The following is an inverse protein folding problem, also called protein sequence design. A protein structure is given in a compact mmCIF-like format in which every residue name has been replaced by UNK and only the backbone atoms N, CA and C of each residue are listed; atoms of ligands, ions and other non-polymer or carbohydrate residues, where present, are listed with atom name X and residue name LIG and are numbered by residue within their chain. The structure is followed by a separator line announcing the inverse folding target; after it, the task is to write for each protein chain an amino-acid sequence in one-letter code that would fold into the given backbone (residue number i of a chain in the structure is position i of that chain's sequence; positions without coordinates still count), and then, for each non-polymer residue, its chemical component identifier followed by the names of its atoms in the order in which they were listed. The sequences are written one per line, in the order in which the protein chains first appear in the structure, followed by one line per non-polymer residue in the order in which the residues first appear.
data_IF_339569935993
#
_entry.id   IF_339569935993
#
_cell.length_a   1.000
_cell.length_b   1.000
_cell.length_c   1.000
_cell.angle_alpha   90.00
_cell.angle_beta   90.00
_cell.angle_gamma   90.00
#
_symmetry.space_group_name_H-M   'P 1'
#
loop_
_entity.id
_entity.type
_entity.pdbx_description
1 polymer ?
#
# COMPACT_ATOMS: atom_id res chain seq x y z
N UNK A 1 13.26 -1.63 -17.49
CA UNK A 1 11.61 -1.28 -15.77
C UNK A 1 11.89 0.42 -15.24
N UNK A 2 10.82 0.73 -14.89
CA UNK A 2 10.86 2.37 -14.89
C UNK A 2 10.98 2.40 -13.18
N UNK A 3 12.49 3.14 -13.02
CA UNK A 3 12.56 2.88 -11.61
C UNK A 3 11.52 4.23 -10.82
N UNK A 4 11.01 3.90 -9.69
CA UNK A 4 10.23 4.75 -9.07
C UNK A 4 10.57 6.13 -8.65
N UNK A 5 10.39 7.17 -9.02
CA UNK A 5 10.92 8.49 -8.80
C UNK A 5 11.22 9.01 -7.07
N UNK A 6 10.44 7.67 -6.70
CA UNK A 6 10.64 8.33 -5.36
C UNK A 6 11.66 7.51 -4.47
N UNK A 7 12.34 6.88 -4.90
CA UNK A 7 13.46 5.62 -4.59
C UNK A 7 14.85 6.12 -3.95
N UNK A 8 14.46 6.89 -2.44
CA UNK A 8 15.56 7.21 -1.84
C UNK A 8 16.17 6.08 -1.13
N UNK A 9 15.58 4.80 -1.15
CA UNK A 9 16.08 4.01 -0.36
C UNK A 9 16.38 2.56 -0.97
N UNK A 10 16.63 2.46 -2.31
CA UNK A 10 17.17 1.38 -2.81
C UNK A 10 16.61 0.78 -3.69
N UNK A 11 16.70 0.11 -4.37
CA UNK A 11 15.92 -0.51 -5.35
C UNK A 11 14.73 -1.07 -5.20
N UNK A 12 13.48 -0.77 -6.46
CA UNK A 12 12.32 -1.57 -6.01
C UNK A 12 12.37 -2.99 -6.99
N UNK A 13 11.64 -3.59 -5.92
CA UNK A 13 10.86 -4.98 -6.24
C UNK A 13 10.25 -5.20 -7.47
N UNK A 14 10.56 -5.96 -8.44
CA UNK A 14 9.78 -5.79 -9.39
C UNK A 14 9.02 -7.86 -9.42
N UNK A 15 7.65 -7.38 -9.30
CA UNK A 15 6.46 -8.53 -9.15
C UNK A 15 6.50 -9.12 -10.65
N UNK A 16 7.06 -10.35 -10.46
CA UNK A 16 7.13 -11.33 -12.05
C UNK A 16 6.03 -10.62 -13.14
N UNK A 17 6.18 -11.33 -14.20
CA UNK A 17 4.95 -11.06 -15.28
C UNK A 17 3.38 -11.47 -14.96
N UNK A 18 2.97 -11.03 -13.28
CA UNK A 18 1.94 -11.02 -13.15
C UNK A 18 1.32 -10.03 -12.23
N UNK A 19 -0.07 -9.76 -12.59
CA UNK A 19 -0.71 -8.65 -11.88
C UNK A 19 -0.98 -9.32 -10.24
N UNK A 20 -0.63 -8.76 -9.39
CA UNK A 20 -0.73 -9.33 -7.87
C UNK A 20 -3.05 -9.28 -8.18
N UNK A 21 -3.42 -10.35 -7.62
CA UNK A 21 -4.97 -10.01 -7.12
C UNK A 21 -4.93 -9.02 -6.09
N UNK A 22 -6.12 -7.92 -5.93
CA UNK A 22 -5.78 -6.97 -4.85
C UNK A 22 -6.09 -7.57 -3.52
N UNK A 23 -7.50 -8.36 -3.71
CA UNK A 23 -7.89 -9.41 -2.86
C UNK A 23 -6.84 -10.46 -2.22
N UNK A 24 -6.14 -11.03 -2.81
CA UNK A 24 -5.10 -11.45 -2.06
C UNK A 24 -3.74 -11.01 -1.58
N UNK A 25 -3.32 -9.58 -2.29
CA UNK A 25 -2.16 -9.21 -1.78
C UNK A 25 -2.73 -8.41 -0.52
N UNK A 26 -4.05 -8.03 -0.47
CA UNK A 26 -4.57 -7.43 0.81
C UNK A 26 -4.35 -8.14 1.83
N UNK A 27 -4.84 -9.76 1.81
CA UNK A 27 -5.21 -10.61 2.56
C UNK A 27 -3.61 -11.10 3.19
N UNK A 28 -2.43 -10.89 2.36
CA UNK A 28 -1.24 -11.16 2.59
C UNK A 28 -0.23 -10.00 3.52
N UNK A 29 -1.02 -9.04 3.20
CA UNK A 29 -0.13 -7.46 4.04
C UNK A 29 0.20 -7.76 5.54
N UNK A 30 -0.33 -7.88 6.16
CA UNK A 30 -0.31 -8.34 7.37
C UNK A 30 0.37 -8.94 8.03
N UNK A 31 0.61 -10.40 7.12
CA UNK A 31 1.36 -11.61 7.59
C UNK A 31 2.80 -11.41 7.25
N UNK A 32 2.81 -10.18 6.10
CA UNK A 32 4.21 -10.09 5.16
C UNK A 32 5.24 -9.12 6.32
N UNK A 33 4.50 -8.22 6.66
CA UNK A 33 5.23 -7.06 7.37
C UNK A 33 4.56 -6.95 8.99
N UNK A 34 4.63 -7.85 9.89
CA UNK A 34 4.62 -7.59 11.27
C UNK A 34 4.82 -6.64 11.53
N UNK A 35 5.79 -5.92 11.29
CA UNK A 35 6.52 -4.89 12.13
C UNK A 35 5.97 -3.38 11.62
N UNK A 36 5.23 -3.55 11.04
CA UNK A 36 4.28 -2.24 10.07
C UNK A 36 3.37 -1.70 11.52
N UNK A 37 3.55 -0.66 11.70
CA UNK A 37 2.41 -0.05 12.44
C UNK A 37 1.21 1.12 11.59
N UNK A 38 1.85 1.53 10.92
CA UNK A 38 0.86 2.63 10.28
C UNK A 38 0.75 2.11 8.77
N UNK A 39 -0.50 2.47 8.26
CA UNK A 39 -0.66 2.34 6.48
C UNK A 39 -0.95 3.56 6.20
N UNK A 40 -0.71 4.67 4.94
CA UNK A 40 -1.08 5.59 4.57
C UNK A 40 -1.17 5.08 2.73
N UNK A 41 -2.97 5.64 2.46
CA UNK A 41 -3.53 5.38 1.42
C UNK A 41 -3.57 6.91 0.64
N UNK A 42 -3.57 6.66 -0.61
CA UNK A 42 -3.73 7.71 -1.39
C UNK A 42 -4.36 7.47 -2.55
N UNK A 43 -5.56 8.08 -2.93
CA UNK A 43 -6.10 8.26 -4.22
C UNK A 43 -7.54 9.37 -5.16
N UNK A 44 -7.63 9.01 -5.74
CA UNK A 44 -8.63 10.22 -6.60
C UNK A 44 -9.89 9.71 -6.49
N UNK A 45 -9.91 8.26 -6.73
CA UNK A 45 -11.43 7.88 -6.85
C UNK A 45 -11.44 6.50 -5.84
N UNK A 46 -11.14 6.81 -4.67
CA UNK A 46 -11.60 6.32 -3.64
C UNK A 46 -13.17 6.08 -3.55
N UNK A 47 -13.95 4.75 -3.52
CA UNK A 47 -15.17 4.63 -3.42
C UNK A 47 -15.74 4.64 -1.73
N UNK A 48 -16.77 5.54 -1.40
CA UNK A 48 -17.38 5.85 -0.18
C UNK A 48 -17.20 4.76 0.82
N UNK A 49 -17.51 3.68 0.33
CA UNK A 49 -17.68 2.59 1.50
C UNK A 49 -15.67 2.32 2.15
N UNK A 50 -15.13 2.49 1.17
CA UNK A 50 -14.06 2.56 1.36
C UNK A 50 -12.97 3.18 2.29
N UNK A 51 -13.65 4.64 1.56
CA UNK A 51 -13.41 6.32 2.55
C UNK A 51 -13.52 5.50 4.37
N UNK A 52 -14.92 5.14 4.22
CA UNK A 52 -15.80 4.39 5.65
C UNK A 52 -14.66 3.51 6.33
N UNK A 53 -13.65 2.89 5.33
CA UNK A 53 -12.82 1.82 6.37
C UNK A 53 -11.98 2.58 6.67
N UNK A 54 -11.58 3.19 6.02
CA UNK A 54 -9.87 3.87 6.16
C UNK A 54 -10.34 5.17 7.39
N UNK A 55 -11.89 5.91 7.65
CA UNK A 55 -11.87 6.75 8.37
C UNK A 55 -12.29 5.93 9.79
N UNK A 56 -12.35 4.57 9.91
CA UNK A 56 -12.95 3.65 11.22
C UNK A 56 -11.60 3.53 11.87
N UNK A 57 -10.20 3.52 10.47
CA UNK A 57 -9.05 2.90 11.19
C UNK A 57 -8.29 4.02 11.23
N UNK A 58 -8.71 5.50 11.17
CA UNK A 58 -7.95 6.65 11.24
C UNK A 58 -6.79 6.70 12.52
N UNK A 59 -5.66 6.92 11.93
CA UNK A 59 -4.45 7.27 12.96
C UNK A 59 -4.10 8.55 13.27
N UNK A 60 -4.21 9.54 13.94
CA UNK A 60 -4.44 10.91 13.99
C UNK A 60 -2.50 11.37 14.16
N UNK A 61 -1.95 10.64 13.68
CA UNK A 61 -0.66 11.48 13.58
C UNK A 61 -0.27 11.99 11.89
N UNK A 62 0.95 12.69 11.79
CA UNK A 62 1.37 13.11 11.01
C UNK A 62 1.54 11.68 9.33
N UNK A 63 1.08 13.05 8.10
CA UNK A 63 1.10 12.11 7.12
C UNK A 63 2.54 12.18 6.28
N UNK A 64 3.61 11.19 6.50
CA UNK A 64 4.36 10.90 6.54
C UNK A 64 5.38 10.76 4.77
N UNK A 65 4.29 10.41 4.30
CA UNK A 65 5.08 10.00 2.52
C UNK A 65 5.23 11.00 2.13
N UNK A 66 6.04 11.26 0.99
CA UNK A 66 6.17 12.08 0.46
C UNK A 66 6.20 12.67 -0.90
N UNK A 67 5.42 11.26 -1.05
CA UNK A 67 4.95 10.86 -2.32
C UNK A 67 4.31 11.89 -3.32
N UNK A 68 4.43 12.18 -4.70
CA UNK A 68 3.95 13.06 -5.36
C UNK A 68 3.06 12.27 -6.39
N UNK A 69 1.74 13.09 -6.37
CA UNK A 69 0.81 12.62 -7.09
C UNK A 69 1.20 13.33 -8.94
N UNK A 70 1.79 12.08 -9.56
CA UNK A 70 2.26 13.46 -10.41
C UNK A 70 1.44 13.92 -11.92
N UNK A 71 0.19 12.87 -11.90
CA UNK A 71 -1.29 13.48 -12.19
C UNK A 71 -1.75 13.58 -11.55
N UNK A 72 -1.84 14.36 -10.57
CA UNK A 72 -3.13 15.10 -9.93
C UNK A 72 -3.55 16.36 -10.99
N UNK A 73 -4.68 16.22 -10.98
CA UNK A 73 -5.38 17.40 -10.86
C UNK A 73 -6.49 18.11 -11.04
N UNK A 74 -6.75 16.44 -9.45
CA UNK A 74 -8.16 16.77 -9.11
C UNK A 74 -7.66 16.29 -7.71
N UNK A 75 -9.05 16.88 -6.70
CA UNK A 75 -8.65 16.28 -5.47
C UNK A 75 -8.61 14.58 -5.07
N UNK A 76 -7.24 14.98 -4.35
CA UNK A 76 -6.62 13.37 -3.86
C UNK A 76 -7.02 13.79 -2.23
N UNK A 77 -7.33 12.16 -2.16
CA UNK A 77 -7.44 12.06 -0.59
C UNK A 77 -6.23 10.83 -0.22
N UNK A 78 -6.03 12.15 1.58
CA UNK A 78 -4.75 11.18 1.87
C UNK A 78 -5.32 10.51 3.63
N UNK A 79 -4.47 9.07 3.61
CA UNK A 79 -5.23 8.48 4.97
C UNK A 79 -4.35 7.86 5.70
N UNK A 80 -3.75 8.53 6.71
CA UNK A 80 -3.26 7.62 7.88
C UNK A 80 -4.16 6.70 8.84
N UNK A 81 -3.48 5.42 8.36
CA UNK A 81 -4.48 4.30 9.20
C UNK A 81 -3.46 3.48 10.38
N UNK A 82 -4.14 2.80 11.56
CA UNK A 82 -3.53 1.82 11.78
C UNK A 82 -3.58 0.45 10.96
N UNK A 83 -2.10 -0.05 10.74
CA UNK A 83 -2.10 -1.04 10.29
C UNK A 83 -2.43 -2.15 11.39
N UNK A 84 -3.08 -2.82 10.79
CA UNK A 84 -4.01 -3.82 11.41
C UNK A 84 -4.54 -5.05 10.78
N UNK A 85 -4.19 -6.10 11.44
CA UNK A 85 -5.05 -7.42 10.26
C UNK A 85 -6.64 -6.43 10.31
N UNK A 86 -6.85 -5.95 10.89
CA UNK A 86 -8.77 -6.09 10.57
C UNK A 86 -8.86 -5.10 10.02
N UNK A 87 -7.50 -3.87 9.17
CA UNK A 87 -8.26 -3.38 8.66
C UNK A 87 -7.62 -3.81 7.16
N UNK A 88 -6.67 -4.93 7.04
CA UNK A 88 -6.66 -5.81 5.76
C UNK A 88 -7.67 -6.80 5.50
N UNK A 89 -8.32 -6.86 6.88
CA UNK A 89 -9.22 -7.85 6.35
C UNK A 89 -10.96 -7.49 5.83
N UNK A 90 -10.93 -6.05 6.25
CA UNK A 90 -12.04 -4.96 5.88
C UNK A 90 -11.73 -4.58 4.31
N UNK A 91 -10.44 -4.29 3.76
CA UNK A 91 -10.38 -3.65 2.75
C UNK A 91 -10.20 -5.32 1.79
N UNK A 92 -9.71 -6.43 2.19
CA UNK A 92 -9.65 -7.33 1.67
C UNK A 92 -11.29 -7.85 0.58
N UNK A 93 -12.08 -7.89 2.02
CA UNK A 93 -13.65 -8.29 1.61
C UNK A 93 -14.38 -7.29 0.56
N UNK A 94 -13.86 -5.75 1.18
CA UNK A 94 -14.08 -4.95 0.04
C UNK A 94 -13.94 -4.95 -1.10
N UNK A 95 -12.65 -5.47 -1.39
CA UNK A 95 -11.94 -5.47 -2.96
C UNK A 95 -12.63 -6.01 -3.36
N UNK A 96 -13.78 -7.35 -3.06
CA UNK A 96 -14.48 -8.05 -3.97
C UNK A 96 -15.46 -7.33 -4.66
N UNK A 97 -15.48 -5.95 -4.41
CA UNK A 97 -16.85 -5.50 -5.10
C UNK A 97 -16.39 -3.80 -5.97
N UNK A 98 -15.44 -3.75 -5.65
CA UNK A 98 -14.75 -2.82 -6.32
C UNK A 98 -13.30 -2.94 -7.42
N UNK A 99 -13.28 -1.96 -8.33
CA UNK A 99 -12.23 -1.98 -9.08
C UNK A 99 -11.05 -1.55 -8.13
N UNK A 100 -9.48 -1.59 -8.69
CA UNK A 100 -8.42 -1.43 -8.30
C UNK A 100 -8.58 0.60 -7.85
N UNK A 101 -8.78 1.05 -8.44
CA UNK A 101 -8.87 2.54 -8.46
C UNK A 101 -9.55 3.30 -7.50
N UNK A 102 -10.82 2.41 -7.56
CA UNK A 102 -11.81 2.52 -6.18
C UNK A 102 -11.59 2.18 -5.08
N UNK A 103 -10.35 1.27 -4.91
CA UNK A 103 -9.63 1.01 -3.19
C UNK A 103 -8.59 2.17 -2.99
N UNK A 104 -7.49 2.51 -3.73
CA UNK A 104 -6.52 3.08 -3.95
C UNK A 104 -5.92 3.42 -4.76
N UNK A 105 -4.79 4.57 -5.19
CA UNK A 105 -3.62 4.93 -6.21
C UNK A 105 -2.55 4.17 -5.46
N UNK A 106 -2.32 4.97 -4.31
CA UNK A 106 -0.78 4.27 -3.68
C UNK A 106 -0.87 4.21 -2.41
N UNK A 107 -0.13 2.98 -2.10
CA UNK A 107 -0.36 2.68 -0.18
C UNK A 107 1.81 2.94 0.00
N UNK A 108 1.18 3.03 1.64
CA UNK A 108 2.75 3.12 1.98
C UNK A 108 2.55 2.14 3.25
N UNK A 109 3.73 1.58 3.53
CA UNK A 109 3.54 0.98 5.20
C UNK A 109 4.87 1.54 5.54
N UNK A 110 4.49 1.85 6.99
CA UNK A 110 5.80 2.83 7.83
C UNK A 110 5.79 1.57 9.42
N UNK A 111 6.91 1.42 9.45
CA UNK A 111 7.02 1.14 11.16
C UNK A 111 7.70 2.14 12.00
N UNK A 112 6.93 2.47 12.57
CA UNK A 112 7.16 4.45 12.83
C UNK A 112 7.52 5.36 12.29
N UNK A 113 8.52 5.53 12.02
CA UNK A 113 8.30 6.78 10.98
C UNK A 113 9.89 5.88 9.74
N UNK A 114 10.19 4.44 10.05
CA UNK A 114 10.71 3.80 8.92
C UNK A 114 9.69 3.22 7.70
N UNK A 115 9.82 3.94 6.74
CA UNK A 115 8.95 3.08 5.62
C UNK A 115 9.68 2.38 5.31
N UNK A 116 8.60 0.98 5.13
CA UNK A 116 8.79 -0.61 4.72
C UNK A 116 8.42 -1.24 3.65
N UNK A 117 7.08 0.18 2.89
CA UNK A 117 6.74 -0.68 1.50
C UNK A 117 6.41 0.37 0.88
N UNK A 118 6.43 1.17 0.00
CA UNK A 118 5.93 2.11 -1.09
C UNK A 118 5.83 1.28 -2.40
N UNK A 119 4.27 1.51 -2.74
CA UNK A 119 3.50 1.10 -3.51
C UNK A 119 3.29 2.05 -4.39
N UNK A 120 3.64 2.98 -5.44
CA UNK A 120 3.07 4.06 -6.29
C UNK A 120 2.23 3.02 -7.32
N UNK A 121 1.17 3.87 -7.56
CA UNK A 121 0.55 2.85 -8.12
C UNK A 121 0.26 1.70 -7.96
N UNK A 122 -0.39 1.25 -7.06
CA UNK A 122 -0.63 0.04 -6.67
C UNK A 122 -1.42 -0.98 -7.11
N UNK A 123 -0.63 -2.17 -7.66
CA UNK A 123 -1.57 -2.84 -8.14
C UNK A 123 -0.61 -3.17 -9.60
N UNK A 124 0.27 -2.34 -9.52
CA UNK A 124 1.26 -2.36 -10.99
C UNK A 124 2.00 -3.70 -10.15
N UNK A 125 3.05 -3.76 -11.38
CA UNK A 125 3.83 -5.02 -10.62
C UNK A 125 5.61 -4.01 -10.50
N UNK A 126 5.23 -3.09 -9.60
CA UNK A 126 6.63 -2.71 -9.46
C UNK A 126 6.39 -1.80 -8.04
N UNK A 127 6.95 -1.86 -6.63
CA UNK A 127 7.22 -1.85 -5.49
C UNK A 127 8.69 -1.72 -5.07
N UNK A 128 8.65 -1.23 -3.90
CA UNK A 128 9.57 -0.72 -3.30
C UNK A 128 9.56 -1.21 -1.79
N UNK A 129 10.47 -2.05 -1.48
CA UNK A 129 10.80 -2.75 -0.20
C UNK A 129 11.86 -2.37 0.63
N UNK A 130 11.53 -1.82 1.50
CA UNK A 130 13.18 -1.69 2.44
C UNK A 130 14.24 -2.86 2.64
N UNK A 131 15.17 -2.34 2.27
CA UNK A 131 16.16 -3.42 2.62
C UNK A 131 16.47 -4.53 3.54
N UNK A 132 15.58 -3.71 4.95
CA UNK A 132 15.94 -4.33 5.93
C UNK A 132 14.53 -5.78 6.47
N UNK A 133 14.03 -5.77 5.52
CA UNK A 133 13.13 -7.10 5.16
C UNK A 133 13.29 -8.10 4.19
N UNK A 134 13.82 -9.07 5.29
CA UNK A 134 14.43 -10.19 4.61
C UNK A 134 13.88 -10.44 3.32
N UNK A 135 14.65 -11.21 2.38
CA UNK A 135 14.28 -11.40 1.10
C UNK A 135 13.40 -12.29 1.12
N UNK A 136 14.04 -13.79 1.87
CA UNK A 136 13.20 -15.05 2.20
C UNK A 136 11.53 -14.75 2.26
N UNK A 137 11.13 -13.54 3.36
CA UNK A 137 9.78 -13.23 3.65
C UNK A 137 9.22 -13.56 1.97
N UNK A 138 9.55 -12.42 1.64
CA UNK A 138 8.98 -11.43 0.62
C UNK A 138 9.11 -13.01 -0.55
N UNK A 139 9.63 -13.53 -0.72
CA UNK A 139 10.60 -15.00 -1.80
C UNK A 139 9.20 -16.25 -1.11
N UNK A 140 9.00 -16.19 -0.01
CA UNK A 140 7.89 -17.12 0.56
C UNK A 140 6.53 -17.00 -0.47
N UNK A 141 6.47 -15.44 -0.19
CA UNK A 141 5.42 -15.02 -0.80
C UNK A 141 4.42 -15.27 -2.05
N UNK A 142 3.18 -15.44 -2.21
CA UNK A 142 2.71 -15.74 -3.85
C UNK A 142 2.49 -13.90 -4.40
N UNK A 143 3.39 -13.36 -3.62
CA UNK A 143 3.34 -11.84 -4.81
C UNK A 143 4.37 -12.01 -5.32
N UNK A 144 5.60 -12.70 -4.77
CA UNK A 144 6.77 -12.39 -5.83
C UNK A 144 7.21 -13.37 -6.69
#
# INVERSE_FOLDING_TARGET
MQPSLTLPLGPCWELEDRRVDSTTFLQLLAPMFPEATTVFFEGSSIAPNIVTIFERHADPGPYLPKAQTLWSTGAILRFRCNFTPDICKALASASLHHAEPELFDHLFLYAEHLPLLEWPDAFSNCMWIASSIPESRIGASPLV
#
